data_IF_733272966644
#
_entry.id   IF_733272966644
#
_cell.length_a   1.000
_cell.length_b   1.000
_cell.length_c   1.000
_cell.angle_alpha   90.00
_cell.angle_beta   90.00
_cell.angle_gamma   90.00
#
_symmetry.space_group_name_H-M   'P 1'
#
loop_
_entity.id
_entity.type
_entity.pdbx_description
1 polymer ?
#
# COMPACT_ATOMS: atom_id res chain seq x y z
N UNK A 1 -13.46 15.39 -16.45
CA UNK A 1 -12.20 15.18 -16.01
C UNK A 1 -11.69 16.65 -15.95
N UNK A 2 -11.97 17.39 -14.57
CA UNK A 2 -11.60 18.45 -14.50
C UNK A 2 -9.70 18.83 -14.22
N UNK A 3 -9.43 19.19 -15.45
CA UNK A 3 -7.80 19.43 -15.77
C UNK A 3 -7.59 20.83 -15.46
N UNK A 4 -6.15 20.80 -15.03
CA UNK A 4 -6.08 22.18 -14.17
C UNK A 4 -6.41 23.15 -16.02
N UNK A 5 -6.40 24.40 -15.71
CA UNK A 5 -6.32 25.22 -17.24
C UNK A 5 -4.85 26.20 -17.02
N UNK A 6 -3.85 25.85 -17.71
CA UNK A 6 -2.60 26.40 -17.83
C UNK A 6 -2.45 27.52 -18.61
N UNK A 7 -1.67 28.26 -18.12
CA UNK A 7 -1.30 29.53 -19.16
C UNK A 7 -0.40 29.60 -20.12
N UNK A 8 -0.10 30.64 -21.01
CA UNK A 8 0.81 30.24 -22.08
C UNK A 8 2.36 29.88 -21.65
N UNK A 9 2.87 30.59 -20.42
CA UNK A 9 4.45 30.08 -19.51
C UNK A 9 3.99 28.45 -19.48
N UNK A 10 3.05 28.49 -18.38
CA UNK A 10 2.76 26.81 -17.86
C UNK A 10 2.71 26.07 -19.09
N UNK A 11 2.40 25.87 -20.04
CA UNK A 11 2.28 25.03 -21.27
C UNK A 11 3.41 24.82 -21.98
N UNK A 12 4.82 26.00 -22.22
CA UNK A 12 5.81 25.69 -22.30
C UNK A 12 6.65 25.27 -21.29
N UNK A 13 6.28 25.20 -19.69
CA UNK A 13 7.42 24.06 -18.96
C UNK A 13 6.55 22.83 -19.02
N UNK A 14 5.20 22.72 -19.04
CA UNK A 14 5.00 21.54 -19.49
C UNK A 14 5.74 20.97 -20.86
N UNK A 15 5.45 21.62 -21.64
CA UNK A 15 6.09 21.09 -23.33
C UNK A 15 7.33 20.62 -22.85
N UNK A 16 8.37 21.23 -22.36
CA UNK A 16 10.01 20.84 -21.98
C UNK A 16 10.23 19.67 -20.77
N UNK A 17 9.62 20.10 -19.94
CA UNK A 17 9.36 18.73 -18.99
C UNK A 17 8.50 17.44 -20.03
N UNK A 18 7.89 17.10 -20.62
CA UNK A 18 7.52 16.16 -21.28
C UNK A 18 8.74 15.58 -22.24
N UNK A 19 9.06 16.54 -22.73
CA UNK A 19 10.11 16.07 -23.99
C UNK A 19 11.89 15.43 -22.90
N UNK A 20 12.01 16.26 -21.96
CA UNK A 20 12.79 15.76 -20.90
C UNK A 20 12.58 14.47 -20.10
N UNK A 21 11.65 14.33 -19.97
CA UNK A 21 11.15 12.98 -19.33
C UNK A 21 10.84 11.82 -20.42
N UNK A 22 10.35 12.28 -21.35
CA UNK A 22 10.32 10.42 -22.66
C UNK A 22 11.65 10.60 -23.25
N UNK A 23 12.57 11.65 -22.92
CA UNK A 23 14.36 11.11 -23.62
C UNK A 23 14.69 10.18 -22.20
N UNK A 24 14.27 10.51 -21.06
CA UNK A 24 14.99 10.26 -19.84
C UNK A 24 14.37 8.31 -20.34
N UNK A 25 13.48 8.46 -20.21
CA UNK A 25 12.62 7.03 -20.44
C UNK A 25 12.46 6.15 -21.14
N UNK A 26 13.14 6.30 -22.08
CA UNK A 26 13.47 5.95 -23.89
C UNK A 26 15.06 5.70 -23.55
N UNK A 27 15.87 6.40 -22.97
CA UNK A 27 17.16 5.66 -22.53
C UNK A 27 17.45 4.67 -21.56
N UNK A 28 16.32 4.56 -20.25
CA UNK A 28 16.55 3.76 -19.57
C UNK A 28 15.73 2.32 -19.20
N UNK A 29 14.62 2.13 -20.53
CA UNK A 29 13.95 1.35 -20.99
C UNK A 29 15.05 0.48 -22.57
N UNK A 30 15.59 1.12 -22.96
CA UNK A 30 16.71 1.32 -24.20
C UNK A 30 18.10 0.68 -23.35
N UNK A 31 18.79 1.27 -24.96
CA UNK A 31 20.52 0.56 -24.75
C UNK A 31 21.08 1.54 -24.01
N UNK A 32 20.63 2.63 -22.86
CA UNK A 32 21.09 3.27 -22.41
C UNK A 32 22.61 3.96 -23.23
N UNK A 33 21.83 5.15 -24.29
CA UNK A 33 22.64 5.35 -25.35
C UNK A 33 23.43 6.83 -25.14
N UNK A 34 22.28 7.49 -23.59
CA UNK A 34 23.26 8.95 -22.93
C UNK A 34 24.08 8.49 -22.51
N UNK A 35 25.10 9.45 -22.43
CA UNK A 35 26.18 9.64 -21.17
C UNK A 35 25.78 9.50 -20.16
N UNK A 36 26.67 9.69 -18.87
CA UNK A 36 25.92 10.35 -17.63
C UNK A 36 25.98 11.67 -17.46
N UNK A 37 27.12 12.34 -17.87
CA UNK A 37 26.62 14.31 -17.90
C UNK A 37 25.98 14.65 -18.40
N UNK A 38 25.30 13.83 -20.02
CA UNK A 38 24.04 14.29 -20.98
C UNK A 38 22.70 13.69 -19.59
N UNK A 39 22.76 12.72 -19.30
CA UNK A 39 21.41 12.26 -18.13
C UNK A 39 21.43 13.40 -16.98
N UNK A 40 22.77 13.68 -16.43
CA UNK A 40 22.38 14.58 -15.18
C UNK A 40 22.58 15.87 -15.93
N UNK A 41 22.56 16.36 -16.94
CA UNK A 41 21.97 17.62 -17.64
C UNK A 41 20.17 17.35 -17.96
N UNK A 42 19.86 16.34 -18.42
CA UNK A 42 18.46 15.99 -18.58
C UNK A 42 17.58 16.16 -17.05
N UNK A 43 18.51 15.19 -16.11
CA UNK A 43 17.70 15.63 -14.92
C UNK A 43 17.77 16.95 -14.15
N UNK A 44 18.87 17.58 -14.34
CA UNK A 44 18.81 18.82 -13.67
C UNK A 44 17.74 19.67 -14.26
N UNK A 45 17.64 19.88 -15.92
CA UNK A 45 16.92 20.74 -16.78
C UNK A 45 15.45 19.96 -16.19
N UNK A 46 14.98 18.56 -16.03
CA UNK A 46 13.77 18.37 -15.65
C UNK A 46 13.36 18.62 -14.16
N UNK A 47 14.61 19.19 -13.26
CA UNK A 47 14.50 19.65 -12.09
C UNK A 47 13.44 20.73 -11.80
N UNK A 48 14.78 21.72 -12.52
CA UNK A 48 14.29 22.93 -12.77
C UNK A 48 12.63 23.50 -13.41
N UNK A 49 12.66 22.58 -14.60
CA UNK A 49 11.06 22.85 -15.15
C UNK A 49 9.86 22.16 -14.53
N UNK A 50 10.39 21.05 -13.65
CA UNK A 50 9.20 21.01 -12.99
C UNK A 50 8.93 21.58 -11.63
N UNK A 51 10.04 21.61 -11.16
CA UNK A 51 10.12 22.91 -9.87
C UNK A 51 9.48 24.21 -10.14
N UNK A 52 9.47 24.73 -11.72
CA UNK A 52 8.80 26.07 -11.65
C UNK A 52 7.59 25.75 -12.38
N UNK A 53 7.29 24.79 -12.76
CA UNK A 53 6.13 24.32 -12.80
C UNK A 53 4.99 24.26 -11.68
N UNK A 54 5.49 23.34 -10.89
CA UNK A 54 4.68 23.38 -9.62
C UNK A 54 4.94 25.00 -8.78
N UNK A 55 5.83 25.75 -9.04
CA UNK A 55 5.59 27.02 -8.49
C UNK A 55 4.51 28.07 -8.86
N UNK A 56 4.51 27.79 -10.50
CA UNK A 56 3.52 28.63 -10.95
C UNK A 56 2.19 28.02 -10.75
N UNK A 57 2.05 26.97 -10.93
CA UNK A 57 0.34 26.28 -10.68
C UNK A 57 0.14 26.66 -8.98
N UNK A 58 0.91 26.43 -7.98
CA UNK A 58 0.76 26.80 -6.74
C UNK A 58 0.70 28.63 -6.59
N UNK A 59 0.99 29.39 -7.41
CA UNK A 59 0.86 30.95 -6.97
C UNK A 59 -0.63 31.18 -7.93
N UNK A 60 -1.51 30.38 -8.90
CA UNK A 60 -2.31 30.75 -9.07
C UNK A 60 -3.47 30.09 -8.11
N UNK A 61 -3.31 29.05 -7.35
CA UNK A 61 -4.36 28.32 -6.81
C UNK A 61 -4.60 26.67 -6.84
N UNK A 62 -3.19 26.14 -7.83
CA UNK A 62 -3.51 24.96 -8.21
C UNK A 62 -2.34 24.53 -7.74
N UNK A 63 -2.20 24.11 -5.93
CA UNK A 63 -1.32 23.41 -5.58
C UNK A 63 -1.35 21.78 -5.97
N UNK A 64 -0.22 21.71 -6.65
CA UNK A 64 -0.11 20.29 -7.29
C UNK A 64 0.05 19.40 -5.59
N UNK A 65 -0.53 17.74 -5.92
CA UNK A 65 -0.37 17.09 -5.07
C UNK A 65 0.09 15.71 -5.76
N UNK A 66 1.02 15.13 -5.17
CA UNK A 66 1.58 13.86 -5.33
C UNK A 66 1.09 12.79 -3.90
N UNK A 67 2.06 11.44 -4.40
CA UNK A 67 1.61 10.59 -3.23
C UNK A 67 2.39 10.44 -2.24
N UNK A 68 1.35 10.46 -1.21
CA UNK A 68 2.37 10.12 0.32
C UNK A 68 3.56 9.51 0.00
N UNK A 69 3.12 8.41 -0.29
CA UNK A 69 4.65 7.04 -0.28
C UNK A 69 5.97 8.25 -1.25
N UNK A 70 5.04 8.44 -2.06
CA UNK A 70 6.65 9.75 -3.17
C UNK A 70 7.44 10.49 -2.27
N UNK A 71 6.68 11.72 -1.19
CA UNK A 71 7.04 12.34 -0.57
C UNK A 71 7.97 11.56 0.83
N UNK A 72 7.55 11.01 1.30
CA UNK A 72 8.30 10.14 2.59
C UNK A 72 9.50 9.23 1.64
N UNK A 73 9.68 8.90 0.69
CA UNK A 73 10.64 8.56 0.05
C UNK A 73 11.59 9.12 -0.24
N UNK A 74 11.47 10.57 -0.39
CA UNK A 74 12.26 11.57 -1.05
C UNK A 74 12.84 12.03 -0.25
N UNK A 75 11.91 12.24 1.45
CA UNK A 75 12.51 13.21 2.55
C UNK A 75 12.77 14.78 1.96
N UNK A 76 12.51 15.13 1.14
CA UNK A 76 12.36 16.46 0.89
C UNK A 76 11.48 17.38 0.69
N UNK A 77 11.16 18.60 0.91
CA UNK A 77 9.73 19.16 0.76
C UNK A 77 9.54 19.47 -1.11
N UNK A 78 8.26 19.30 -1.37
CA UNK A 78 7.71 19.18 -2.62
C UNK A 78 8.43 20.66 -3.50
N UNK A 79 8.30 21.69 -2.88
CA UNK A 79 8.82 22.59 -3.26
C UNK A 79 10.54 23.58 -3.57
N UNK A 80 11.31 22.28 -2.70
CA UNK A 80 12.33 22.52 -3.56
C UNK A 80 12.68 21.50 -4.46
N UNK A 81 13.52 22.31 -5.34
CA UNK A 81 13.97 21.56 -6.82
C UNK A 81 14.84 20.68 -7.04
N UNK A 82 15.77 20.05 -6.12
CA UNK A 82 15.38 18.16 -6.07
C UNK A 82 14.56 17.24 -5.52
N UNK A 83 13.39 17.81 -5.56
CA UNK A 83 12.24 16.78 -5.43
C UNK A 83 11.79 16.68 -6.73
N UNK A 84 12.02 17.38 -7.65
CA UNK A 84 12.27 17.23 -8.78
C UNK A 84 12.89 16.43 -9.64
N UNK A 85 13.97 16.36 -8.98
CA UNK A 85 15.55 15.65 -9.72
C UNK A 85 15.29 14.19 -9.42
N UNK A 86 13.69 13.59 -10.14
CA UNK A 86 13.62 12.15 -10.47
C UNK A 86 12.35 11.87 -11.17
N UNK A 87 11.93 11.31 -11.70
CA UNK A 87 10.99 10.92 -12.72
C UNK A 87 9.59 10.81 -12.63
N UNK A 88 9.18 9.72 -11.31
CA UNK A 88 7.81 10.20 -10.50
C UNK A 88 7.54 11.40 -9.91
N UNK A 89 8.42 11.78 -9.56
CA UNK A 89 7.94 13.11 -9.12
C UNK A 89 7.19 14.16 -10.38
N UNK A 90 7.75 14.04 -11.51
CA UNK A 90 7.57 14.71 -12.86
C UNK A 90 6.30 14.39 -13.46
N UNK A 91 6.29 12.67 -13.07
CA UNK A 91 5.24 12.03 -13.46
C UNK A 91 3.84 12.18 -13.27
N UNK A 92 4.13 12.58 -11.65
CA UNK A 92 2.90 12.71 -10.62
C UNK A 92 2.60 14.28 -10.93
N UNK A 93 2.92 15.22 -11.24
CA UNK A 93 3.14 16.90 -11.24
C UNK A 93 2.52 16.60 -13.37
N UNK A 94 2.54 15.84 -13.81
CA UNK A 94 1.99 16.24 -15.12
C UNK A 94 0.50 15.43 -15.11
N UNK A 95 -0.04 13.98 -14.26
CA UNK A 95 -1.01 13.66 -14.16
C UNK A 95 -1.99 14.43 -13.25
N UNK A 96 -1.13 15.14 -12.32
CA UNK A 96 -2.03 15.82 -11.58
C UNK A 96 -3.05 17.39 -12.37
N UNK A 97 -2.05 17.58 -13.57
CA UNK A 97 -2.53 18.79 -14.73
C UNK A 97 -3.64 18.02 -15.06
N UNK A 98 -3.65 17.10 -15.64
CA UNK A 98 -4.69 16.20 -16.67
C UNK A 98 -6.12 15.76 -15.94
N UNK A 99 -5.12 15.33 -14.65
CA UNK A 99 -6.80 15.38 -13.91
C UNK A 99 -6.33 15.64 -12.23
N UNK A 100 -6.39 16.90 -11.51
CA UNK A 100 -6.18 17.05 -10.37
C UNK A 100 -6.22 16.29 -8.84
N UNK A 101 -7.07 15.03 -9.08
CA UNK A 101 -7.33 13.48 -8.42
C UNK A 101 -6.42 12.62 -9.05
N UNK A 102 -5.38 12.85 -9.75
CA UNK A 102 -4.68 11.74 -10.18
C UNK A 102 -3.76 11.00 -9.35
N UNK A 103 -3.71 11.80 -7.71
CA UNK A 103 -2.50 11.28 -7.35
C UNK A 103 -3.14 11.38 -5.61
N UNK A 104 -4.31 11.41 -5.72
CA UNK A 104 -4.85 11.64 -4.67
C UNK A 104 -4.63 9.54 -4.05
N UNK A 105 -4.25 9.88 -2.70
CA UNK A 105 -3.67 8.29 -2.27
C UNK A 105 -4.71 7.21 -1.74
N UNK A 106 -4.86 6.53 -1.69
CA UNK A 106 -6.31 5.27 -1.58
C UNK A 106 -6.42 5.84 0.07
N UNK A 107 -7.79 6.05 -0.31
CA UNK A 107 -8.51 6.25 1.78
C UNK A 107 -8.62 4.58 1.79
N UNK A 108 -8.46 4.46 3.23
CA UNK A 108 -8.69 3.79 3.83
C UNK A 108 -10.28 3.32 4.29
N UNK A 109 -10.87 2.49 3.86
CA UNK A 109 -12.44 2.58 4.18
C UNK A 109 -13.12 1.74 5.01
N UNK A 110 -11.84 0.59 5.33
CA UNK A 110 -12.24 -0.49 6.21
C UNK A 110 -11.78 -0.48 7.56
N UNK A 111 -11.52 0.25 8.06
CA UNK A 111 -11.54 1.01 9.49
C UNK A 111 -12.82 0.34 10.37
N UNK A 112 -13.05 0.16 10.98
CA UNK A 112 -14.30 0.01 11.68
C UNK A 112 -14.80 -1.06 11.18
N UNK A 113 -14.66 -1.91 10.13
CA UNK A 113 -15.59 -2.89 9.03
C UNK A 113 -15.30 -4.15 9.97
N UNK A 114 -16.09 -5.48 9.46
CA UNK A 114 -16.11 -6.27 10.43
C UNK A 114 -15.84 -7.50 9.37
N UNK A 115 -15.10 -8.70 9.28
CA UNK A 115 -14.98 -9.75 8.61
C UNK A 115 -14.81 -10.84 9.99
N UNK A 116 -14.68 -12.25 8.76
CA UNK A 116 -15.11 -13.34 9.06
C UNK A 116 -13.74 -14.21 8.80
N UNK A 117 -13.64 -14.95 9.71
CA UNK A 117 -12.18 -16.50 9.32
C UNK A 117 -12.98 -17.75 9.61
N UNK A 118 -13.29 -18.64 8.43
CA UNK A 118 -13.68 -19.97 9.26
C UNK A 118 -12.31 -20.58 9.25
N UNK A 119 -12.07 -20.96 10.71
CA UNK A 119 -11.15 -21.84 11.19
C UNK A 119 -11.61 -23.58 11.38
N UNK A 120 -11.26 -24.67 11.07
CA UNK A 120 -11.24 -25.81 11.40
C UNK A 120 -10.62 -26.22 12.61
N UNK A 121 -10.91 -26.77 13.62
CA UNK A 121 -10.65 -27.85 14.82
C UNK A 121 -10.57 -28.87 14.44
N UNK A 122 -9.45 -29.86 14.13
CA UNK A 122 -9.47 -31.12 14.34
C UNK A 122 -9.94 -31.98 15.84
N UNK A 123 -9.70 -31.02 17.25
CA UNK A 123 -10.02 -31.96 18.25
C UNK A 123 -11.78 -32.05 18.04
N UNK A 124 -12.39 -30.64 17.54
CA UNK A 124 -13.52 -30.48 17.60
C UNK A 124 -14.57 -31.18 16.40
N UNK A 125 -13.66 -31.40 15.26
CA UNK A 125 -14.31 -31.89 14.13
C UNK A 125 -15.07 -30.53 13.30
N UNK A 126 -15.00 -29.93 13.37
CA UNK A 126 -15.81 -28.35 13.15
C UNK A 126 -14.85 -27.20 12.61
N UNK A 127 -15.84 -26.70 11.71
CA UNK A 127 -15.13 -25.48 11.32
C UNK A 127 -15.94 -24.12 12.12
N UNK A 128 -15.30 -23.66 13.14
CA UNK A 128 -15.89 -22.21 13.17
C UNK A 128 -15.62 -21.14 13.37
N UNK A 129 -16.47 -20.29 13.41
CA UNK A 129 -16.20 -18.66 12.55
C UNK A 129 -15.97 -17.90 13.45
N UNK A 130 -14.70 -17.09 13.18
CA UNK A 130 -13.73 -15.78 14.05
C UNK A 130 -14.37 -14.91 13.63
N UNK A 131 -14.89 -13.45 14.41
CA UNK A 131 -15.26 -12.51 13.87
C UNK A 131 -13.72 -11.44 14.38
N UNK A 132 -13.43 -10.84 13.08
CA UNK A 132 -12.42 -10.46 13.17
C UNK A 132 -12.73 -8.32 12.85
N UNK A 133 -12.50 -7.74 13.40
CA UNK A 133 -13.00 -6.20 13.30
C UNK A 133 -11.76 -5.40 12.95
N UNK A 134 -11.86 -4.57 11.94
CA UNK A 134 -10.48 -3.55 11.54
C UNK A 134 -10.61 -2.47 12.91
N UNK A 135 -9.62 -2.16 13.30
CA UNK A 135 -9.26 -1.06 14.40
C UNK A 135 -8.19 -0.23 14.25
N UNK A 136 -8.26 1.29 14.47
CA UNK A 136 -7.02 2.14 14.09
C UNK A 136 -5.59 1.69 14.57
N UNK A 137 -5.25 0.87 15.44
CA UNK A 137 -4.16 -0.01 16.21
C UNK A 137 -4.09 -1.50 15.68
N UNK A 138 -4.60 -2.14 14.82
CA UNK A 138 -4.57 -3.26 14.61
C UNK A 138 -6.15 -4.02 14.61
N UNK A 139 -6.82 -5.01 14.95
CA UNK A 139 -7.30 -5.88 15.07
C UNK A 139 -7.93 -6.18 16.65
N UNK A 140 -9.66 -6.20 16.07
CA UNK A 140 -10.61 -6.79 17.06
C UNK A 140 -11.14 -8.52 16.95
N UNK A 141 -10.48 -9.14 17.97
CA UNK A 141 -11.31 -10.67 17.72
C UNK A 141 -12.09 -11.08 18.69
N UNK A 142 -13.31 -11.59 18.20
CA UNK A 142 -13.87 -11.97 19.28
C UNK A 142 -14.34 -13.54 18.45
N UNK A 143 -13.90 -14.86 19.57
CA UNK A 143 -14.07 -16.09 19.79
C UNK A 143 -14.24 -16.66 21.23
N UNK A 144 -15.74 -17.09 21.17
CA UNK A 144 -16.01 -17.66 22.48
C UNK A 144 -16.12 -16.64 23.57
N UNK A 145 -14.63 -17.10 24.28
CA UNK A 145 -14.45 -16.41 25.45
C UNK A 145 -13.27 -15.32 24.94
N UNK A 146 -12.96 -15.82 24.15
CA UNK A 146 -11.31 -14.82 23.55
C UNK A 146 -12.05 -13.62 22.51
N UNK A 147 -12.00 -12.47 23.53
CA UNK A 147 -11.99 -11.71 22.55
C UNK A 147 -11.39 -10.65 23.08
N UNK A 148 -10.88 -9.12 22.23
CA UNK A 148 -10.68 -7.90 22.63
C UNK A 148 -9.59 -7.05 21.86
N UNK A 149 -8.72 -6.31 21.51
CA UNK A 149 -8.07 -5.90 20.95
C UNK A 149 -6.58 -6.51 20.66
N UNK A 150 -6.70 -6.47 19.91
CA UNK A 150 -5.31 -7.15 19.38
C UNK A 150 -3.95 -6.29 18.36
N UNK A 151 -2.88 -6.49 18.33
CA UNK A 151 -1.92 -5.55 17.62
C UNK A 151 -2.28 -6.08 16.01
N UNK A 152 -1.33 -5.11 14.82
CA UNK A 152 -1.72 -5.32 13.44
C UNK A 152 -1.35 -6.96 13.26
N UNK A 153 -0.56 -7.61 13.89
CA UNK A 153 -0.40 -9.18 13.87
C UNK A 153 -1.34 -9.99 14.58
N UNK A 154 -2.28 -9.25 14.87
CA UNK A 154 -3.35 -10.25 15.34
C UNK A 154 -3.12 -10.69 16.99
N UNK A 155 -1.88 -10.72 17.23
CA UNK A 155 -1.64 -11.08 18.80
C UNK A 155 -2.45 -10.18 19.52
N UNK A 156 -2.35 -10.71 20.95
CA UNK A 156 -2.34 -12.03 21.95
C UNK A 156 -3.88 -13.01 21.44
N UNK A 157 -5.00 -11.91 21.15
CA UNK A 157 -6.48 -13.16 21.24
C UNK A 157 -6.37 -14.04 20.20
N UNK A 158 -5.90 -13.80 18.83
CA UNK A 158 -6.34 -15.15 18.05
C UNK A 158 -5.18 -15.78 18.18
N UNK A 159 -4.33 -15.70 18.73
CA UNK A 159 -3.18 -16.80 19.13
C UNK A 159 -3.36 -17.58 20.20
N UNK A 160 -4.11 -17.27 21.33
CA UNK A 160 -4.50 -17.47 22.78
C UNK A 160 -5.86 -18.44 22.17
N UNK A 161 -6.42 -18.04 21.28
CA UNK A 161 -8.29 -18.98 20.54
C UNK A 161 -7.02 -19.72 19.89
N UNK A 162 -6.48 -19.88 19.13
CA UNK A 162 -5.85 -20.88 18.28
C UNK A 162 -5.04 -22.40 19.56
N UNK A 163 -4.25 -21.95 19.94
CA UNK A 163 -3.27 -22.73 21.24
C UNK A 163 -4.66 -23.55 21.95
N UNK A 164 -5.64 -22.76 22.59
CA UNK A 164 -6.85 -23.72 23.52
C UNK A 164 -7.45 -24.58 22.86
N UNK A 165 -7.57 -24.18 21.49
CA UNK A 165 -8.78 -25.08 20.78
C UNK A 165 -7.33 -26.38 20.09
N UNK A 166 -6.08 -26.15 20.15
CA UNK A 166 -4.96 -27.36 19.50
C UNK A 166 -5.01 -26.63 17.86
N UNK A 167 -4.88 -25.62 18.05
CA UNK A 167 -4.85 -25.87 16.33
C UNK A 167 -3.45 -25.40 15.72
N UNK A 168 -2.96 -26.38 15.09
CA UNK A 168 -1.42 -26.06 14.50
C UNK A 168 -1.91 -25.23 13.41
N UNK A 169 -0.85 -23.71 12.72
CA UNK A 169 -1.21 -23.13 11.94
C UNK A 169 0.45 -22.73 11.66
N UNK A 170 0.82 -21.63 10.70
CA UNK A 170 2.73 -21.81 10.41
C UNK A 170 2.89 -20.33 10.73
N UNK A 171 4.54 -20.70 11.37
CA UNK A 171 5.28 -19.60 12.24
C UNK A 171 4.65 -18.10 11.92
N UNK A 172 4.82 -18.17 10.35
CA UNK A 172 4.93 -16.68 9.62
C UNK A 172 3.59 -16.05 9.57
N UNK A 173 2.54 -16.49 10.41
CA UNK A 173 1.28 -15.88 10.17
C UNK A 173 0.94 -14.71 10.87
N UNK A 174 1.78 -14.48 12.02
CA UNK A 174 1.57 -13.06 12.35
C UNK A 174 2.26 -11.92 11.53
N UNK A 175 3.15 -12.49 10.89
CA UNK A 175 3.44 -11.22 9.77
C UNK A 175 2.56 -11.12 8.45
N UNK A 176 1.80 -12.27 8.37
CA UNK A 176 1.14 -11.69 7.02
C UNK A 176 -0.26 -11.15 7.57
N UNK A 177 -0.52 -10.99 8.84
CA UNK A 177 -1.73 -10.44 9.52
C UNK A 177 -1.31 -8.80 9.44
N UNK A 178 -0.36 -8.63 9.90
CA UNK A 178 0.24 -7.22 10.35
C UNK A 178 0.53 -6.77 8.33
N UNK A 179 0.74 -7.34 7.67
CA UNK A 179 1.51 -6.88 6.56
C UNK A 179 0.08 -6.79 5.75
N UNK A 180 -1.28 -7.43 5.76
CA UNK A 180 -2.59 -6.87 5.25
C UNK A 180 -3.28 -5.94 6.01
N UNK A 181 -3.04 -5.72 7.00
CA UNK A 181 -3.56 -4.71 7.84
C UNK A 181 -2.85 -3.32 7.34
N UNK A 182 -1.66 -3.44 7.22
CA UNK A 182 -0.86 -2.34 6.44
C UNK A 182 -1.31 -1.47 4.82
N UNK A 183 -1.13 -2.95 4.32
CA UNK A 183 -1.48 -3.03 2.99
C UNK A 183 -3.34 -2.29 2.78
N UNK A 184 -3.83 -2.59 3.64
CA UNK A 184 -5.35 -2.51 3.80
C UNK A 184 -5.37 -0.56 3.97
N UNK A 185 -4.29 -0.23 4.73
CA UNK A 185 -3.83 1.29 4.84
C UNK A 185 -3.29 1.96 4.24
N UNK A 186 -2.21 1.26 3.35
CA UNK A 186 -1.33 2.12 2.49
C UNK A 186 -2.08 1.99 0.71
N UNK A 187 -2.65 0.98 0.60
CA UNK A 187 -3.70 0.74 -0.66
C UNK A 187 -5.06 0.96 -0.72
N UNK A 188 -5.47 1.59 0.40
CA UNK A 188 -7.11 1.44 0.60
C UNK A 188 -7.37 0.42 -0.03
N UNK A 189 -7.26 -0.82 0.76
CA UNK A 189 -8.16 -1.79 0.56
C UNK A 189 -9.47 -1.82 0.24
N UNK A 190 -10.78 -2.65 -0.21
CA UNK A 190 -11.59 -2.66 -0.37
C UNK A 190 -12.21 -3.66 0.60
N UNK A 191 -13.42 -3.25 1.46
CA UNK A 191 -14.07 -4.51 2.25
C UNK A 191 -13.30 -6.12 1.55
N UNK A 192 -14.24 -6.11 -0.17
CA UNK A 192 -13.73 -7.52 -0.78
C UNK A 192 -12.69 -8.52 -0.66
N UNK A 193 -11.89 -7.32 -0.94
CA UNK A 193 -9.86 -7.66 -0.77
C UNK A 193 -9.78 -7.88 0.32
N UNK A 194 -9.74 -7.09 1.59
CA UNK A 194 -9.50 -7.44 2.51
C UNK A 194 -10.22 -9.11 3.09
N UNK A 195 -11.64 -9.01 3.13
CA UNK A 195 -12.01 -10.35 3.32
C UNK A 195 -11.60 -11.39 2.60
N UNK A 196 -11.04 -11.55 1.27
CA UNK A 196 -10.62 -12.54 0.13
C UNK A 196 -8.81 -12.66 0.96
N UNK A 197 -8.51 -11.52 1.43
CA UNK A 197 -6.74 -11.88 2.02
C UNK A 197 -7.45 -12.69 3.34
N UNK A 198 -8.12 -12.77 4.20
CA UNK A 198 -8.38 -12.54 5.42
C UNK A 198 -8.75 -14.33 5.12
N UNK A 199 -9.57 -14.92 4.14
CA UNK A 199 -10.18 -15.81 3.80
C UNK A 199 -8.71 -16.89 3.14
N UNK A 200 -7.38 -16.61 2.24
CA UNK A 200 -6.35 -17.14 1.83
C UNK A 200 -5.76 -17.56 3.60
N UNK A 201 -5.62 -16.53 4.02
CA UNK A 201 -4.85 -16.91 5.89
C UNK A 201 -5.66 -17.93 6.83
N UNK A 202 -7.03 -17.89 6.51
CA UNK A 202 -8.04 -19.04 7.25
C UNK A 202 -7.27 -20.35 6.50
N UNK A 203 -7.66 -20.35 4.83
CA UNK A 203 -7.35 -21.76 4.45
C UNK A 203 -5.86 -22.38 4.87
N UNK A 204 -4.94 -21.41 5.11
CA UNK A 204 -3.53 -21.62 5.10
C UNK A 204 -3.34 -22.17 6.26
N UNK A 205 -3.72 -21.22 7.59
CA UNK A 205 -4.64 -21.96 8.94
C UNK A 205 -4.84 -23.57 9.09
N UNK A 206 -5.89 -24.01 7.88
CA UNK A 206 -7.13 -25.08 7.91
C UNK A 206 -6.07 -26.42 6.74
N UNK A 207 -5.20 -25.74 6.23
CA UNK A 207 -4.15 -26.44 5.34
C UNK A 207 -3.08 -27.35 6.88
N UNK A 208 -2.58 -26.44 7.53
CA UNK A 208 -1.91 -26.73 8.57
C UNK A 208 -2.02 -27.68 9.37
N UNK A 209 -3.27 -27.16 9.98
CA UNK A 209 -4.45 -27.55 10.91
C UNK A 209 -4.83 -29.62 9.94
N UNK A 210 -4.96 -29.65 9.08
CA UNK A 210 -5.61 -30.83 8.47
C UNK A 210 -4.22 -31.24 8.05
N UNK A 211 -2.87 -31.08 7.77
CA UNK A 211 -1.89 -31.93 7.36
C UNK A 211 -0.96 -32.62 8.73
N UNK A 212 -1.73 -32.14 10.29
CA UNK A 212 -1.14 -32.54 11.42
C UNK A 212 -0.85 -33.78 11.45
N UNK A 213 -0.04 -34.65 12.02
CA UNK A 213 0.42 -35.88 12.35
C UNK A 213 -0.81 -36.34 13.06
N UNK A 214 -1.06 -37.48 12.34
CA UNK A 214 -2.02 -38.91 13.15
C UNK A 214 -1.65 -39.84 13.96
N UNK A 215 -2.57 -40.43 14.42
CA UNK A 215 -1.60 -41.90 15.54
C UNK A 215 -1.11 -41.64 16.52
N UNK A 216 -0.10 -41.69 16.65
CA UNK A 216 0.42 -41.69 17.91
C UNK A 216 0.69 -40.09 18.32
N UNK A 217 0.35 -39.08 17.30
CA UNK A 217 0.26 -37.85 17.92
C UNK A 217 -1.20 -37.44 18.02
N UNK A 218 -2.04 -38.02 17.89
CA UNK A 218 -3.03 -37.45 18.13
C UNK A 218 -3.57 -36.66 19.63
N UNK A 219 -2.85 -36.72 20.24
CA UNK A 219 -3.20 -36.45 21.72
C UNK A 219 -2.18 -35.36 21.98
N UNK A 220 -1.37 -35.19 20.87
CA UNK A 220 -0.18 -33.90 20.58
C UNK A 220 -0.92 -32.59 20.12
N UNK A 221 -0.90 -31.61 21.28
CA UNK A 221 -1.98 -30.56 21.16
C UNK A 221 -3.29 -30.64 20.84
#
# INVERSE_FOLDING_TARGET
>A
MSGVNLNARQLELKKELESHLETLKTDLLGKREITYEKRMELFNAMAKYGHELHMSLKGQGDEPVHHRYMIENRGIPVDDINFYKHIHPVEDLLKFIENVHANDDPVDETIGETFYIPIYSRRWNSQDRYTIKRIETGWYIEHMTHRGDCAKDASPILYASLSHDGINYPESLPGYFEWLWDQAQEEGLNREQVQTSLNELAEWINTCEKASPKGIFEGYK
#
